data_IF_465455048658
#
_entry.id   IF_465455048658
#
_cell.length_a   1.000
_cell.length_b   1.000
_cell.length_c   1.000
_cell.angle_alpha   90.00
_cell.angle_beta   90.00
_cell.angle_gamma   90.00
#
_symmetry.space_group_name_H-M   'P 1'
#
loop_
_entity.id
_entity.type
_entity.pdbx_description
1 polymer ?
#
# COMPACT_ATOMS: atom_id res chain seq x y z
N UNK A 1 24.85 9.49 72.07
CA UNK A 1 25.24 8.88 73.26
C UNK A 1 24.86 9.42 74.58
N UNK A 2 24.53 8.68 75.65
CA UNK A 2 24.68 7.21 76.08
C UNK A 2 23.79 6.51 77.02
N UNK A 3 24.14 4.74 76.72
CA UNK A 3 23.56 4.00 77.84
C UNK A 3 23.82 4.35 79.25
N UNK A 4 22.80 3.93 80.32
CA UNK A 4 22.95 2.81 80.92
C UNK A 4 22.31 3.21 82.43
N UNK A 5 21.25 1.95 82.39
CA UNK A 5 21.73 0.88 83.30
C UNK A 5 21.81 1.33 84.34
N UNK A 6 21.54 0.97 85.78
CA UNK A 6 20.95 -0.27 86.10
C UNK A 6 20.48 -0.48 88.11
N UNK A 7 19.32 -1.51 88.09
CA UNK A 7 19.93 -1.95 89.83
C UNK A 7 18.51 -1.57 90.39
N UNK A 8 17.94 -1.88 91.66
CA UNK A 8 18.07 -3.22 92.14
C UNK A 8 17.09 -3.68 92.78
N UNK A 9 16.47 -5.08 92.70
CA UNK A 9 15.54 -5.56 93.59
C UNK A 9 16.08 -6.14 95.36
N UNK A 10 15.25 -6.92 95.83
CA UNK A 10 14.67 -7.78 96.22
C UNK A 10 13.65 -7.40 97.04
N UNK A 11 12.81 -8.99 98.12
CA UNK A 11 12.81 -10.16 97.70
C UNK A 11 11.92 -10.97 98.65
N UNK A 12 11.31 -12.12 98.56
CA UNK A 12 10.88 -12.95 100.19
C UNK A 12 9.82 -13.04 100.35
N UNK A 13 8.11 -13.42 100.74
CA UNK A 13 8.48 -15.05 101.06
C UNK A 13 7.27 -15.01 101.95
N UNK A 14 6.65 -16.40 102.18
CA UNK A 14 6.25 -17.31 101.11
C UNK A 14 5.25 -18.84 102.01
N UNK A 15 3.98 -19.11 101.01
CA UNK A 15 3.63 -19.96 101.91
C UNK A 15 3.08 -20.95 100.95
N UNK A 16 3.59 -21.84 101.19
CA UNK A 16 4.34 -23.39 100.18
C UNK A 16 3.15 -24.42 100.40
N UNK A 17 2.93 -25.65 99.82
CA UNK A 17 2.93 -26.72 99.89
C UNK A 17 1.43 -27.35 99.42
N UNK A 18 1.02 -28.25 98.70
CA UNK A 18 2.20 -29.39 97.80
C UNK A 18 1.08 -30.30 97.22
N UNK A 19 1.66 -30.84 95.86
CA UNK A 19 1.25 -32.37 95.63
C UNK A 19 0.64 -32.45 93.89
N UNK A 20 1.07 -32.89 92.81
CA UNK A 20 2.45 -34.01 93.14
C UNK A 20 2.75 -34.05 91.51
N UNK A 21 4.12 -34.33 91.70
CA UNK A 21 5.30 -34.38 90.30
C UNK A 21 4.49 -35.98 89.78
N UNK A 22 4.86 -35.97 88.50
CA UNK A 22 5.36 -37.18 87.62
C UNK A 22 5.84 -36.74 86.42
N UNK A 23 7.27 -37.09 86.55
CA UNK A 23 8.29 -36.96 85.42
C UNK A 23 7.74 -37.91 83.92
N UNK A 24 8.08 -37.24 82.96
CA UNK A 24 7.68 -37.62 81.42
C UNK A 24 8.74 -37.10 80.56
N UNK A 25 9.92 -37.58 80.10
CA UNK A 25 11.24 -37.14 79.00
C UNK A 25 10.24 -38.06 78.21
N UNK A 26 9.69 -36.65 77.35
CA UNK A 26 9.43 -37.44 75.60
C UNK A 26 9.76 -36.71 74.46
N UNK A 27 10.28 -37.39 73.65
CA UNK A 27 11.54 -37.71 72.64
C UNK A 27 10.76 -36.53 71.74
N UNK A 28 11.72 -36.27 70.91
CA UNK A 28 11.06 -35.57 69.44
C UNK A 28 10.66 -36.25 68.86
N UNK A 29 9.51 -36.79 68.73
CA UNK A 29 8.63 -37.52 67.55
C UNK A 29 8.30 -37.38 65.96
N UNK A 30 9.44 -37.74 65.07
CA UNK A 30 9.25 -37.14 63.92
C UNK A 30 7.23 -37.58 64.09
N UNK A 31 6.68 -37.11 63.33
CA UNK A 31 4.90 -37.52 63.21
C UNK A 31 5.64 -38.12 61.47
N UNK A 32 5.77 -39.03 61.32
CA UNK A 32 4.92 -40.17 60.37
C UNK A 32 4.83 -39.28 58.71
N UNK A 33 5.72 -40.09 58.13
CA UNK A 33 5.43 -39.93 56.91
C UNK A 33 3.84 -40.08 56.04
N UNK A 34 2.81 -39.34 55.43
CA UNK A 34 1.91 -39.87 55.40
C UNK A 34 1.97 -41.32 54.29
N UNK A 35 0.59 -42.16 55.07
CA UNK A 35 0.50 -43.55 54.29
C UNK A 35 0.59 -43.36 53.05
N UNK A 36 1.27 -44.32 52.19
CA UNK A 36 1.17 -44.82 50.94
C UNK A 36 0.23 -44.75 50.21
N UNK A 37 -0.99 -44.69 50.73
CA UNK A 37 -2.14 -44.40 50.05
C UNK A 37 -2.64 -43.42 49.48
N UNK A 38 -2.44 -42.24 50.37
CA UNK A 38 -3.32 -40.88 50.07
C UNK A 38 -1.77 -40.00 49.40
N UNK A 39 -0.94 -39.81 49.59
CA UNK A 39 0.53 -39.85 48.41
C UNK A 39 0.46 -40.12 46.97
N UNK A 40 -0.20 -41.73 46.73
CA UNK A 40 -0.94 -42.56 45.03
C UNK A 40 -1.93 -41.56 45.08
N UNK A 41 -2.82 -41.12 45.77
CA UNK A 41 -4.46 -39.81 45.19
C UNK A 41 -3.63 -38.87 45.03
N UNK A 42 -2.87 -38.15 45.97
CA UNK A 42 -2.27 -36.64 45.20
C UNK A 42 -1.40 -36.83 44.42
N UNK A 43 -0.54 -37.60 43.99
CA UNK A 43 0.50 -38.32 42.81
C UNK A 43 -0.44 -38.10 41.71
N UNK A 44 -1.71 -38.96 42.05
CA UNK A 44 -2.85 -38.79 40.40
C UNK A 44 -3.71 -37.58 40.44
N UNK A 45 -3.89 -37.31 41.35
CA UNK A 45 -3.71 -35.29 40.73
C UNK A 45 -3.77 -34.67 40.01
N UNK A 46 -2.21 -34.57 40.84
CA UNK A 46 -1.32 -33.82 40.02
C UNK A 46 -1.02 -34.79 38.50
N UNK A 47 -1.02 -35.70 38.23
CA UNK A 47 -0.88 -35.97 36.94
C UNK A 47 -2.38 -35.39 36.25
N UNK A 48 -3.46 -36.09 36.69
CA UNK A 48 -4.28 -35.35 35.92
C UNK A 48 -4.68 -33.84 35.61
N UNK A 49 -4.02 -33.08 36.82
CA UNK A 49 -4.21 -31.65 36.08
C UNK A 49 -2.97 -31.52 35.53
N UNK A 50 -1.52 -32.18 35.25
CA UNK A 50 -0.76 -32.16 34.57
C UNK A 50 -1.13 -31.83 32.75
N UNK A 51 -1.50 -33.56 32.70
CA UNK A 51 -2.57 -33.95 31.57
C UNK A 51 -3.71 -32.75 30.77
N UNK A 52 -4.62 -32.45 31.66
CA UNK A 52 -4.63 -31.30 31.69
C UNK A 52 -4.78 -30.04 31.05
N UNK A 53 -3.15 -29.94 31.33
CA UNK A 53 -3.06 -28.38 31.38
C UNK A 53 -2.02 -29.27 29.75
N UNK A 54 -1.11 -29.94 29.91
CA UNK A 54 -0.45 -30.69 28.45
C UNK A 54 -2.01 -30.74 27.31
N UNK A 55 -2.98 -30.78 27.62
CA UNK A 55 -4.05 -31.18 26.78
C UNK A 55 -4.04 -30.05 25.65
N UNK A 56 -4.50 -28.86 27.10
CA UNK A 56 -4.94 -27.59 26.73
C UNK A 56 -4.21 -27.07 26.24
N UNK A 57 -2.31 -26.76 26.26
CA UNK A 57 -1.61 -26.11 25.71
C UNK A 57 -1.66 -26.68 24.29
N UNK A 58 -1.43 -28.42 24.02
CA UNK A 58 -1.90 -28.85 22.69
C UNK A 58 -2.97 -28.09 21.92
N UNK A 59 -4.13 -28.80 22.47
CA UNK A 59 -5.48 -27.68 21.89
C UNK A 59 -4.92 -26.18 21.78
N UNK A 60 -4.25 -25.42 21.99
CA UNK A 60 -4.31 -24.01 21.90
C UNK A 60 -3.09 -23.93 21.01
N UNK A 61 -2.12 -24.62 20.71
CA UNK A 61 -0.95 -24.74 19.46
C UNK A 61 -1.50 -25.35 18.26
N UNK A 62 -2.48 -26.36 17.96
CA UNK A 62 -3.31 -26.38 16.69
C UNK A 62 -4.17 -25.26 16.71
N UNK A 63 -5.03 -24.86 17.51
CA UNK A 63 -5.65 -23.36 17.00
C UNK A 63 -5.00 -22.69 16.94
N UNK A 64 -3.94 -22.19 17.25
CA UNK A 64 -2.61 -20.96 16.68
C UNK A 64 -2.54 -21.81 15.11
N UNK A 65 -2.18 -22.83 15.22
CA UNK A 65 -2.02 -22.96 13.51
C UNK A 65 -2.73 -23.09 12.67
N UNK A 66 -4.16 -22.98 12.91
CA UNK A 66 -5.15 -22.81 12.17
C UNK A 66 -5.82 -21.58 11.99
N UNK A 67 -5.34 -20.54 13.06
CA UNK A 67 -5.94 -19.42 13.46
C UNK A 67 -4.87 -18.26 13.68
N UNK A 68 -3.54 -18.01 13.25
CA UNK A 68 -2.03 -17.27 13.72
C UNK A 68 -2.79 -15.81 14.54
N UNK A 69 -3.77 -15.73 14.05
CA UNK A 69 -4.20 -14.27 14.39
C UNK A 69 -4.68 -13.96 16.07
N UNK A 70 -4.86 -15.28 16.83
CA UNK A 70 -5.06 -15.97 17.70
C UNK A 70 -3.85 -16.02 18.43
N UNK A 71 -2.34 -16.44 17.96
CA UNK A 71 -1.30 -16.54 18.15
C UNK A 71 -0.71 -15.37 18.44
N UNK A 72 0.82 -15.65 18.89
CA UNK A 72 1.85 -14.40 19.18
C UNK A 72 2.07 -13.08 17.77
N UNK A 73 1.23 -13.90 16.95
CA UNK A 73 2.13 -12.41 15.63
C UNK A 73 1.16 -11.96 15.90
N UNK A 74 -0.55 -12.47 15.69
CA UNK A 74 -1.54 -11.48 15.71
C UNK A 74 -1.71 -10.32 16.60
N UNK A 75 -1.28 -11.08 17.82
CA UNK A 75 -0.86 -9.94 19.39
C UNK A 75 0.00 -9.15 18.83
N UNK A 76 1.42 -9.44 17.68
CA UNK A 76 2.37 -8.05 17.59
C UNK A 76 2.07 -7.51 16.88
N UNK A 77 1.20 -7.94 15.83
CA UNK A 77 0.56 -7.53 14.43
C UNK A 77 -0.15 -5.81 15.42
N UNK A 78 -1.21 -6.27 16.19
CA UNK A 78 -2.02 -5.30 16.98
C UNK A 78 -1.15 -4.45 17.57
N UNK A 79 -0.15 -4.61 18.32
CA UNK A 79 0.82 -3.96 18.44
C UNK A 79 1.94 -2.89 17.78
N UNK A 80 1.72 -3.30 16.91
CA UNK A 80 2.66 -2.37 15.92
C UNK A 80 1.72 -1.84 15.17
N UNK A 81 0.39 -2.05 14.91
CA UNK A 81 -1.10 -1.30 14.83
C UNK A 81 -0.69 -0.10 15.54
N UNK A 82 -1.03 -0.36 16.98
CA UNK A 82 -1.60 0.11 17.80
C UNK A 82 -0.74 1.10 17.86
N UNK A 83 0.66 1.02 17.92
CA UNK A 83 1.97 2.16 18.30
C UNK A 83 2.34 2.97 17.39
N UNK A 84 1.61 2.79 15.98
CA UNK A 84 1.28 3.74 14.89
C UNK A 84 0.56 4.16 14.90
N UNK A 85 -0.46 4.15 15.10
CA UNK A 85 -1.80 4.79 15.45
C UNK A 85 -1.94 5.97 16.21
N UNK A 86 -1.58 5.27 17.56
CA UNK A 86 -0.98 6.08 18.71
C UNK A 86 -0.20 7.24 18.03
N UNK A 87 1.09 7.01 17.82
CA UNK A 87 2.02 7.74 17.24
C UNK A 87 1.06 8.94 16.39
N UNK A 88 0.92 8.22 14.96
CA UNK A 88 -0.01 9.46 14.15
C UNK A 88 -1.30 10.36 14.34
N UNK A 89 -2.02 9.78 15.79
CA UNK A 89 -3.51 10.21 16.50
C UNK A 89 -2.56 11.85 17.29
N UNK A 90 -1.04 11.44 17.87
CA UNK A 90 -0.41 12.44 18.69
C UNK A 90 0.23 13.29 18.10
N UNK A 91 0.49 13.65 16.36
CA UNK A 91 0.95 14.38 15.34
C UNK A 91 0.42 15.69 15.01
N UNK A 92 0.97 16.88 15.06
CA UNK A 92 0.30 18.02 15.11
C UNK A 92 -0.49 17.94 13.57
N UNK A 93 0.14 16.89 12.39
CA UNK A 93 -0.20 16.98 11.16
C UNK A 93 -1.56 16.58 10.32
N UNK A 94 -1.61 15.04 11.60
CA UNK A 94 -2.97 14.72 11.20
C UNK A 94 -3.97 15.13 12.03
N UNK A 95 -4.76 14.69 11.22
CA UNK A 95 -6.77 14.98 11.71
C UNK A 95 -7.39 13.62 12.42
N UNK A 96 -7.23 12.18 11.78
CA UNK A 96 -7.54 11.21 12.31
C UNK A 96 -6.25 10.47 11.52
N UNK A 97 -6.53 8.79 12.85
CA UNK A 97 -5.59 7.69 12.12
C UNK A 97 -6.37 6.94 12.61
N UNK A 98 -6.81 5.59 11.60
CA UNK A 98 -7.47 4.21 12.17
C UNK A 98 -7.00 3.18 11.55
N UNK A 99 -7.31 1.95 12.47
CA UNK A 99 -6.82 0.57 12.23
C UNK A 99 -7.55 0.31 11.56
N UNK A 100 -7.63 0.12 9.66
CA UNK A 100 -8.45 -0.87 8.91
C UNK A 100 -8.21 -2.05 9.17
N UNK A 101 -7.08 -2.35 9.59
CA UNK A 101 -6.86 -3.90 9.72
C UNK A 101 -5.29 -4.06 10.39
N UNK A 102 -5.36 -4.88 10.91
CA UNK A 102 -4.34 -6.11 11.75
C UNK A 102 -4.29 -7.52 11.89
N UNK A 103 -3.67 -7.74 11.50
CA UNK A 103 -4.27 -9.39 11.39
C UNK A 103 -3.45 -10.42 11.18
N UNK A 104 -2.76 -11.47 11.74
CA UNK A 104 -2.02 -12.64 11.29
C UNK A 104 -2.68 -13.57 10.50
N UNK A 105 -2.57 -14.00 9.52
CA UNK A 105 -3.03 -15.64 9.09
C UNK A 105 -1.69 -16.41 8.03
N UNK A 106 -2.09 -17.44 7.43
CA UNK A 106 -0.88 -18.19 6.81
C UNK A 106 -0.06 -17.67 5.81
N UNK A 107 -0.83 -16.67 5.23
CA UNK A 107 0.19 -16.00 3.86
C UNK A 107 0.88 -14.67 4.37
N UNK A 108 0.96 -14.00 5.76
CA UNK A 108 1.44 -13.32 6.74
C UNK A 108 0.97 -12.57 7.77
N UNK A 109 1.35 -11.46 7.97
CA UNK A 109 1.26 -10.28 9.26
C UNK A 109 1.41 -9.20 8.42
N UNK A 110 -0.31 -8.36 8.36
CA UNK A 110 -0.57 -6.83 7.67
C UNK A 110 -0.62 -5.93 8.95
N UNK A 111 -0.71 -5.10 8.58
CA UNK A 111 -1.28 -3.85 9.46
C UNK A 111 -1.63 -2.92 8.14
N UNK A 112 -3.13 -2.36 8.09
CA UNK A 112 -3.37 -1.75 7.39
C UNK A 112 -4.21 -0.04 8.19
N UNK A 113 -3.63 1.25 7.69
CA UNK A 113 -4.08 2.45 8.62
C UNK A 113 -4.34 3.59 7.34
N UNK A 114 -5.78 3.83 7.76
CA UNK A 114 -5.91 5.20 7.37
C UNK A 114 -6.02 6.28 8.05
N UNK A 115 -5.18 7.03 7.58
CA UNK A 115 -4.66 8.42 7.64
C UNK A 115 -5.10 9.66 7.49
N UNK A 116 -6.27 10.39 7.78
CA UNK A 116 -6.05 11.43 7.09
C UNK A 116 -5.19 12.58 7.58
N UNK A 117 -4.38 13.32 6.79
CA UNK A 117 -3.49 14.97 7.36
C UNK A 117 -4.40 16.14 7.37
N UNK A 118 -3.80 17.45 7.73
CA UNK A 118 -4.40 18.34 7.34
C UNK A 118 -3.70 18.87 6.28
N UNK A 119 -4.71 19.51 5.62
CA UNK A 119 -4.74 20.08 3.90
C UNK A 119 -2.72 20.72 3.95
N UNK A 120 -2.38 21.23 3.20
CA UNK A 120 -1.46 21.30 2.61
C UNK A 120 0.06 20.84 3.67
N UNK A 121 -0.07 19.99 4.16
CA UNK A 121 0.84 18.82 4.82
C UNK A 121 2.19 18.95 4.21
N UNK A 122 3.04 18.94 4.00
CA UNK A 122 4.63 19.53 2.59
C UNK A 122 5.00 17.79 2.37
N UNK A 123 5.33 17.45 1.88
CA UNK A 123 6.24 16.60 1.42
C UNK A 123 6.92 16.12 2.25
N UNK A 124 7.77 16.89 3.12
CA UNK A 124 9.00 16.74 4.10
C UNK A 124 8.38 16.39 5.24
N UNK A 125 7.11 16.94 5.36
CA UNK A 125 6.18 16.75 7.05
C UNK A 125 5.37 15.05 6.56
N UNK A 126 5.31 14.27 5.78
CA UNK A 126 5.14 13.35 5.21
C UNK A 126 5.70 12.27 5.71
N UNK A 127 6.92 12.74 4.76
CA UNK A 127 8.55 12.05 5.03
C UNK A 127 8.69 11.95 6.36
N UNK A 128 8.40 12.47 7.62
CA UNK A 128 9.32 12.81 8.82
C UNK A 128 8.12 12.18 9.53
N UNK A 129 6.38 12.18 9.31
CA UNK A 129 5.78 11.43 9.68
C UNK A 129 5.53 10.12 9.33
N UNK A 130 5.80 9.71 8.45
CA UNK A 130 6.02 8.01 7.52
C UNK A 130 7.26 7.44 8.61
N UNK A 131 8.13 8.27 8.79
CA UNK A 131 10.12 7.86 9.73
C UNK A 131 9.97 7.64 11.03
N UNK A 132 9.27 8.76 11.35
CA UNK A 132 8.75 8.75 12.80
C UNK A 132 7.51 7.71 13.53
N UNK A 133 6.48 7.57 12.27
CA UNK A 133 5.93 6.36 12.60
C UNK A 133 6.36 4.92 12.62
N UNK A 134 6.90 4.46 11.77
CA UNK A 134 7.55 3.21 11.87
C UNK A 134 8.97 3.44 12.64
N UNK A 135 9.66 4.41 13.57
CA UNK A 135 10.41 3.93 14.46
C UNK A 135 9.53 3.90 16.25
N UNK A 136 8.31 4.43 15.87
CA UNK A 136 7.12 4.54 16.85
C UNK A 136 6.39 2.94 16.80
N UNK A 137 6.65 2.29 15.79
CA UNK A 137 5.69 1.17 15.53
C UNK A 137 7.08 0.24 15.78
N UNK A 138 7.83 0.06 15.22
CA UNK A 138 8.58 -0.59 15.34
C UNK A 138 9.79 -1.12 16.71
N UNK A 139 10.38 0.38 16.48
CA UNK A 139 11.33 0.52 17.49
C UNK A 139 12.70 0.90 16.97
N UNK A 140 13.54 1.65 17.74
CA UNK A 140 14.99 1.95 16.94
C UNK A 140 15.78 0.80 16.70
N UNK A 141 15.43 -0.35 16.63
CA UNK A 141 16.40 -1.69 16.15
C UNK A 141 15.47 -3.15 15.68
N UNK A 142 14.38 -2.69 15.20
CA UNK A 142 13.49 -3.95 15.00
C UNK A 142 13.06 -3.92 13.39
N UNK A 143 14.00 -4.36 12.57
CA UNK A 143 13.72 -4.76 11.36
C UNK A 143 12.78 -5.92 11.22
N UNK A 144 11.34 -5.99 11.88
CA UNK A 144 10.33 -6.96 11.72
C UNK A 144 10.09 -7.03 10.19
N UNK A 145 10.67 -7.26 9.82
CA UNK A 145 10.74 -7.66 8.66
C UNK A 145 9.11 -8.57 8.32
N UNK A 146 8.89 -9.16 8.94
CA UNK A 146 7.28 -10.05 8.92
C UNK A 146 6.64 -9.47 8.74
N UNK A 147 6.26 -8.06 9.44
CA UNK A 147 4.72 -7.23 9.55
C UNK A 147 5.09 -6.26 8.43
N UNK A 148 3.91 -6.61 7.02
CA UNK A 148 3.63 -5.68 6.17
C UNK A 148 2.88 -4.63 7.03
N UNK A 149 3.17 -3.35 7.31
CA UNK A 149 2.46 -2.24 7.45
C UNK A 149 2.13 -1.15 6.35
N UNK A 150 1.18 -1.14 6.09
CA UNK A 150 0.54 -0.33 4.80
C UNK A 150 0.11 1.44 5.72
N UNK A 151 0.19 2.36 5.59
CA UNK A 151 -0.22 3.28 5.92
C UNK A 151 -1.13 4.26 4.76
N UNK A 152 -2.13 4.80 4.51
CA UNK A 152 -2.85 5.32 3.50
C UNK A 152 -3.24 6.78 3.87
N UNK A 153 -2.37 7.51 3.25
CA UNK A 153 -2.63 9.45 3.67
C UNK A 153 -3.69 9.61 2.65
N UNK A 154 -4.31 10.26 2.75
CA UNK A 154 -5.18 11.43 2.87
C UNK A 154 -5.62 12.98 2.84
N UNK A 155 -5.14 14.07 2.31
CA UNK A 155 -5.25 15.05 2.29
C UNK A 155 -4.79 15.95 1.17
N UNK A 156 -5.73 17.28 1.27
CA UNK A 156 -5.29 18.20 -0.11
C UNK A 156 -3.84 18.74 0.31
N UNK A 157 -3.58 19.05 -1.10
CA UNK A 157 -2.01 19.84 -1.27
C UNK A 157 -2.01 20.43 -2.16
N UNK A 158 -2.11 21.85 -1.85
CA UNK A 158 -1.96 22.89 -3.09
C UNK A 158 -3.23 22.89 -4.26
N UNK A 159 -4.27 22.26 -3.41
CA UNK A 159 -5.47 22.39 -4.60
C UNK A 159 -5.42 20.65 -4.20
N UNK A 160 -4.95 20.09 -4.90
CA UNK A 160 -4.96 18.99 -5.43
C UNK A 160 -4.98 17.77 -3.87
N UNK A 161 -5.83 16.94 -4.54
CA UNK A 161 -6.60 15.46 -3.66
C UNK A 161 -5.33 14.79 -3.35
N UNK A 162 -5.01 14.14 -3.02
CA UNK A 162 -4.30 13.24 -2.61
C UNK A 162 -4.57 11.97 -2.04
N UNK A 163 -4.42 10.76 -1.94
CA UNK A 163 -5.18 9.44 -1.16
C UNK A 163 -3.96 8.39 -1.95
N UNK A 164 -2.80 8.81 -1.40
CA UNK A 164 -1.59 7.81 -1.94
C UNK A 164 -1.40 7.03 -0.48
N UNK A 165 -1.22 5.39 -0.76
CA UNK A 165 -0.84 4.40 0.39
C UNK A 165 1.22 4.43 0.21
N UNK A 166 1.84 4.53 1.64
CA UNK A 166 2.91 4.18 1.95
C UNK A 166 3.30 3.09 2.50
N UNK A 167 4.41 1.61 2.12
CA UNK A 167 4.56 0.83 3.16
C UNK A 167 5.63 2.10 4.35
N UNK A 168 5.47 1.37 5.45
CA UNK A 168 6.36 1.82 6.86
C UNK A 168 6.98 0.77 7.20
N UNK A 169 6.71 -0.48 6.86
CA UNK A 169 7.72 -1.86 6.95
C UNK A 169 9.10 -1.26 6.22
N UNK A 170 9.22 -0.36 5.59
CA UNK A 170 10.66 0.17 4.64
C UNK A 170 9.91 1.47 4.71
N UNK A 171 11.00 2.88 5.17
CA UNK A 171 10.19 3.96 5.21
C UNK A 171 10.74 4.58 3.68
N UNK A 172 9.30 5.59 2.98
CA UNK A 172 9.51 5.72 2.09
C UNK A 172 10.16 7.33 2.42
N UNK A 173 12.13 6.87 1.55
CA UNK A 173 13.27 8.53 1.65
C UNK A 173 12.24 9.87 1.22
N UNK A 174 12.79 10.62 1.75
CA UNK A 174 12.01 11.74 1.41
C UNK A 174 11.61 12.73 -0.12
N UNK A 175 12.95 11.88 -0.64
CA UNK A 175 13.19 12.14 -2.58
C UNK A 175 11.69 11.27 -2.88
N UNK A 176 11.71 10.02 -2.26
CA UNK A 176 10.09 9.22 -3.06
C UNK A 176 9.16 10.09 -2.52
N UNK A 177 9.25 10.55 -1.50
CA UNK A 177 7.84 11.54 -1.07
C UNK A 177 7.41 12.37 -1.95
N UNK A 178 8.92 13.26 -2.49
CA UNK A 178 8.77 14.11 -3.37
C UNK A 178 8.22 14.08 -4.41
N UNK A 179 9.37 13.12 -4.93
CA UNK A 179 8.88 12.47 -6.25
C UNK A 179 7.15 12.36 -6.35
N UNK A 180 6.49 11.63 -5.20
CA UNK A 180 4.88 11.21 -5.85
C UNK A 180 4.08 12.50 -5.76
N UNK A 181 4.71 13.11 -5.07
CA UNK A 181 3.99 14.51 -4.47
C UNK A 181 3.71 15.90 -5.68
N UNK A 182 5.28 15.71 -6.51
CA UNK A 182 5.99 16.54 -7.43
C UNK A 182 4.66 17.13 -8.35
N UNK A 183 3.59 16.69 -8.63
CA UNK A 183 2.29 16.47 -9.59
C UNK A 183 1.40 17.75 -9.08
N UNK A 184 1.36 17.35 -7.31
CA UNK A 184 0.80 18.83 -6.09
C UNK A 184 0.34 20.02 -7.05
N UNK A 185 -0.58 20.66 -7.11
CA UNK A 185 -0.74 21.95 -7.57
C UNK A 185 -0.89 22.04 -9.08
N UNK A 186 -0.48 21.28 -10.13
CA UNK A 186 -0.88 20.35 -11.39
C UNK A 186 -2.16 19.57 -11.71
N UNK A 187 -2.12 18.74 -10.47
CA UNK A 187 -3.02 17.47 -10.80
C UNK A 187 -3.90 17.83 -9.90
N UNK A 188 -4.99 17.59 -10.55
CA UNK A 188 -6.61 17.53 -9.26
C UNK A 188 -6.22 16.23 -8.46
N UNK A 189 -6.00 15.23 -9.14
CA UNK A 189 -6.02 13.69 -8.42
C UNK A 189 -4.33 13.29 -8.19
N UNK A 190 -4.02 12.31 -7.12
CA UNK A 190 -3.04 11.67 -6.59
C UNK A 190 -3.36 10.25 -5.71
N UNK A 191 -3.69 9.48 -6.52
CA UNK A 191 -4.27 7.85 -6.02
C UNK A 191 -3.30 6.45 -6.14
N UNK A 192 -3.51 5.64 -5.16
CA UNK A 192 -3.01 4.43 -5.28
C UNK A 192 -1.93 3.79 -4.59
N UNK A 193 -1.43 3.17 -4.36
CA UNK A 193 -0.37 2.60 -3.42
C UNK A 193 0.91 2.85 -3.45
N UNK A 194 0.86 4.25 -4.36
CA UNK A 194 2.22 4.80 -4.75
C UNK A 194 2.12 5.74 -5.69
N UNK A 195 0.79 6.99 -5.36
CA UNK A 195 0.70 7.62 -6.51
C UNK A 195 0.27 7.10 -7.88
N UNK A 196 0.08 5.57 -8.29
CA UNK A 196 -0.01 5.12 -9.25
C UNK A 196 -0.83 5.95 -10.63
N UNK A 197 -1.67 6.66 -9.81
CA UNK A 197 -2.22 6.98 -11.20
C UNK A 197 -2.49 8.77 -10.21
N UNK A 198 -2.32 9.38 -11.12
CA UNK A 198 -2.60 11.16 -11.41
C UNK A 198 -3.31 11.51 -12.09
N UNK A 199 -4.54 12.33 -12.04
CA UNK A 199 -5.40 12.55 -12.60
C UNK A 199 -5.35 14.30 -12.32
N UNK A 200 -5.00 15.10 -13.67
CA UNK A 200 -4.59 16.38 -13.68
C UNK A 200 -5.96 16.74 -13.95
N UNK A 201 -7.61 16.26 -14.61
CA UNK A 201 -8.24 16.59 -15.23
C UNK A 201 -8.34 17.31 -16.05
N UNK A 202 -9.63 18.46 -16.37
CA UNK A 202 -9.63 19.36 -17.75
C UNK A 202 -8.36 20.63 -17.30
N UNK A 203 -7.49 20.64 -18.21
CA UNK A 203 -6.37 21.40 -18.61
C UNK A 203 -6.50 22.42 -19.55
N UNK A 204 -6.12 23.39 -20.08
CA UNK A 204 -5.87 24.56 -21.08
C UNK A 204 -4.68 24.35 -21.92
N UNK A 205 -3.61 23.80 -21.09
CA UNK A 205 -2.23 23.64 -21.61
C UNK A 205 -1.54 21.67 -21.39
N UNK A 206 -0.89 21.10 -22.02
CA UNK A 206 -0.03 19.72 -21.59
C UNK A 206 0.39 20.01 -19.98
N UNK A 207 0.20 19.97 -19.01
CA UNK A 207 1.38 19.92 -17.69
C UNK A 207 2.57 20.16 -17.73
N UNK A 208 3.31 20.90 -16.83
CA UNK A 208 4.81 20.38 -16.88
C UNK A 208 5.45 19.42 -16.61
N UNK A 209 4.62 18.98 -15.29
CA UNK A 209 4.92 17.25 -14.98
C UNK A 209 4.55 16.31 -15.69
N UNK A 210 3.90 16.08 -16.42
CA UNK A 210 3.19 14.96 -17.48
C UNK A 210 4.11 14.14 -18.02
N UNK A 211 5.26 14.16 -18.46
CA UNK A 211 6.00 13.78 -18.93
C UNK A 211 7.68 13.38 -18.25
N UNK A 212 7.36 13.98 -17.21
CA UNK A 212 9.07 13.92 -16.14
C UNK A 212 8.83 12.98 -15.35
N UNK A 213 9.99 12.20 -15.33
CA UNK A 213 10.16 10.77 -14.18
C UNK A 213 8.74 11.01 -13.66
N UNK A 214 8.86 9.25 -12.71
CA UNK A 214 7.81 9.29 -11.85
C UNK A 214 7.72 7.68 -11.19
N UNK A 215 6.58 7.13 -11.06
CA UNK A 215 7.37 5.97 -10.29
C UNK A 215 6.53 4.86 -11.33
N UNK A 216 7.46 3.97 -10.76
CA UNK A 216 7.46 2.41 -11.70
C UNK A 216 6.09 2.00 -12.26
N UNK A 217 5.37 1.76 -13.19
CA UNK A 217 4.08 0.95 -13.76
C UNK A 217 3.04 2.43 -13.44
N UNK A 218 3.24 3.24 -13.53
CA UNK A 218 2.44 4.64 -13.37
C UNK A 218 1.85 5.15 -13.84
N UNK A 219 0.11 5.63 -14.37
CA UNK A 219 -0.12 6.24 -15.51
C UNK A 219 -0.35 7.59 -14.56
N UNK A 220 -0.78 8.58 -16.19
CA UNK A 220 -0.68 10.02 -15.36
C UNK A 220 -2.12 10.30 -16.90
N UNK A 221 -3.01 11.09 -16.37
CA UNK A 221 -4.23 11.59 -16.99
C UNK A 221 -4.74 13.16 -17.00
N UNK A 222 -4.48 13.25 -18.37
CA UNK A 222 -5.46 15.00 -18.64
C UNK A 222 -6.51 14.92 -19.24
N UNK A 223 -7.32 15.74 -19.45
CA UNK A 223 -8.01 16.47 -20.55
C UNK A 223 -8.03 17.59 -21.45
N UNK A 224 -7.66 17.50 -22.47
CA UNK A 224 -7.71 18.69 -23.12
C UNK A 224 -8.38 18.94 -24.38
N UNK A 225 -8.94 19.95 -24.63
CA UNK A 225 -10.14 20.33 -25.82
C UNK A 225 -10.98 19.24 -26.20
N UNK A 226 -11.67 18.32 -24.72
CA UNK A 226 -12.38 17.19 -24.86
C UNK A 226 -11.82 15.63 -25.23
N UNK A 227 -10.32 15.51 -25.16
CA UNK A 227 -9.47 14.54 -25.64
C UNK A 227 -8.80 14.60 -24.24
N UNK A 228 -9.36 13.17 -23.63
CA UNK A 228 -8.43 12.32 -22.49
C UNK A 228 -7.02 11.40 -23.12
N UNK A 229 -6.33 12.48 -22.52
CA UNK A 229 -4.65 11.33 -22.87
C UNK A 229 -4.57 11.15 -21.41
N UNK A 230 -3.94 9.77 -21.89
CA UNK A 230 -3.12 8.97 -20.67
C UNK A 230 -1.81 8.44 -21.24
N UNK A 231 -1.09 8.45 -20.30
CA UNK A 231 0.53 8.01 -20.14
C UNK A 231 0.71 7.29 -19.56
N UNK A 232 1.33 6.10 -19.46
CA UNK A 232 1.69 5.39 -18.55
C UNK A 232 3.59 5.06 -18.78
N UNK A 233 3.96 4.93 -18.16
CA UNK A 233 5.73 4.88 -16.88
C UNK A 233 5.69 3.40 -17.17
N UNK A 234 7.12 2.98 -17.69
CA UNK A 234 7.46 2.35 -17.58
C UNK A 234 8.06 1.65 -16.03
N UNK A 235 9.03 0.56 -16.62
CA UNK A 235 9.66 -0.43 -15.09
C UNK A 235 10.32 0.64 -14.21
N UNK A 236 11.12 1.37 -15.24
CA UNK A 236 11.77 2.80 -14.59
C UNK A 236 11.56 3.88 -14.43
N UNK A 237 10.17 3.66 -14.46
CA UNK A 237 9.11 4.95 -14.38
C UNK A 237 9.54 6.27 -15.17
N UNK A 238 9.86 5.95 -16.18
CA UNK A 238 9.97 6.67 -17.39
C UNK A 238 8.77 6.80 -18.20
N UNK A 239 8.31 8.35 -18.62
CA UNK A 239 7.11 8.58 -19.03
C UNK A 239 7.61 8.77 -20.54
N UNK A 240 7.02 7.99 -21.67
CA UNK A 240 7.29 8.81 -23.45
C UNK A 240 7.41 10.27 -23.34
N UNK A 241 8.44 11.19 -23.88
CA UNK A 241 8.22 12.27 -23.59
C UNK A 241 8.55 13.00 -24.96
N UNK A 242 8.04 12.01 -26.00
CA UNK A 242 8.55 12.21 -27.99
C UNK A 242 7.21 12.78 -28.48
N UNK A 243 6.43 12.22 -27.85
CA UNK A 243 5.08 12.62 -28.50
C UNK A 243 4.41 14.05 -28.12
N UNK A 244 4.44 14.65 -29.30
CA UNK A 244 3.81 15.90 -29.61
C UNK A 244 1.98 16.00 -29.38
N UNK A 245 1.33 15.63 -28.01
CA UNK A 245 0.27 15.53 -27.51
C UNK A 245 -1.01 16.42 -28.37
N UNK A 246 -0.37 18.19 -28.44
CA UNK A 246 -0.89 18.70 -28.79
C UNK A 246 -1.27 18.87 -30.53
N UNK A 247 -0.78 18.46 -31.36
CA UNK A 247 0.06 18.09 -32.71
C UNK A 247 -1.05 16.80 -32.92
N UNK A 248 -0.78 16.08 -32.16
CA UNK A 248 -2.17 14.31 -32.06
C UNK A 248 -3.56 14.94 -31.92
N UNK A 249 -3.87 15.46 -30.91
CA UNK A 249 -5.18 15.97 -30.36
C UNK A 249 -5.70 17.14 -31.74
N UNK A 250 -5.37 17.72 -32.40
CA UNK A 250 -5.49 18.69 -33.32
C UNK A 250 -5.91 18.39 -34.49
N UNK A 251 -5.07 17.51 -35.22
CA UNK A 251 -5.12 16.12 -35.63
C UNK A 251 -6.18 15.49 -35.28
N UNK A 252 -6.34 15.24 -34.45
CA UNK A 252 -7.64 13.84 -34.13
C UNK A 252 -9.39 14.86 -33.98
N UNK A 253 -9.04 16.42 -33.68
CA UNK A 253 -10.44 16.98 -33.79
C UNK A 253 -10.97 17.36 -34.99
N UNK A 254 -10.05 17.28 -36.00
CA UNK A 254 -10.86 17.17 -37.39
C UNK A 254 -11.81 16.27 -37.38
N UNK A 255 -11.87 15.06 -36.91
CA UNK A 255 -12.49 14.25 -37.20
C UNK A 255 -13.42 14.03 -36.05
N UNK A 256 -13.37 14.17 -34.76
CA UNK A 256 -14.39 14.18 -33.57
C UNK A 256 -14.14 15.16 -32.80
N UNK A 257 -15.13 15.76 -31.70
CA UNK A 257 -14.77 16.82 -30.54
C UNK A 257 -14.12 16.09 -29.35
N UNK A 258 -14.14 14.76 -29.25
CA UNK A 258 -14.33 13.92 -27.94
C UNK A 258 -13.44 12.81 -28.42
N UNK A 259 -12.27 12.04 -28.05
CA UNK A 259 -12.01 10.60 -27.55
C UNK A 259 -10.81 10.45 -26.38
N UNK A 260 -10.00 9.58 -26.94
CA UNK A 260 -9.23 8.94 -25.60
C UNK A 260 -7.36 8.84 -26.77
N UNK A 261 -6.65 9.28 -25.95
CA UNK A 261 -5.21 8.97 -26.55
C UNK A 261 -4.76 7.88 -24.80
N UNK A 262 -3.90 6.87 -25.60
CA UNK A 262 -3.72 5.81 -24.24
C UNK A 262 -2.29 6.16 -25.39
N UNK A 263 -0.98 6.21 -24.19
CA UNK A 263 0.26 6.12 -24.73
C UNK A 263 1.25 5.61 -23.39
N UNK A 264 1.89 3.87 -23.84
CA UNK A 264 2.49 3.13 -22.73
C UNK A 264 3.87 3.87 -23.75
N UNK A 265 4.54 2.68 -23.41
CA UNK A 265 5.97 2.94 -23.50
C UNK A 265 6.58 3.26 -24.69
N UNK A 266 6.01 2.22 -25.83
CA UNK A 266 6.15 2.35 -27.31
C UNK A 266 5.38 2.62 -27.98
N UNK A 267 3.79 2.15 -27.52
CA UNK A 267 2.65 2.45 -28.54
C UNK A 267 1.90 3.69 -27.80
N UNK A 268 1.06 4.06 -28.91
CA UNK A 268 0.15 4.94 -28.63
C UNK A 268 -1.55 4.08 -29.22
N UNK A 269 -2.29 4.31 -28.99
CA UNK A 269 -3.63 4.77 -29.02
C UNK A 269 -4.54 5.44 -29.21
N UNK A 270 -4.82 5.56 -30.51
CA UNK A 270 -6.06 7.07 -30.43
C UNK A 270 -7.57 5.99 -30.88
N UNK A 271 -8.35 6.84 -30.16
CA UNK A 271 -10.12 6.15 -30.15
C UNK A 271 -10.98 7.51 -30.02
N UNK A 272 -12.68 6.71 -30.53
CA UNK A 272 -13.26 8.11 -30.21
C UNK A 272 -12.99 8.90 -31.50
N UNK A 273 -12.55 8.52 -32.71
CA UNK A 273 -12.07 9.28 -33.98
C UNK A 273 -13.76 9.45 -34.93
N UNK A 274 -14.77 8.86 -34.63
CA UNK A 274 -15.95 8.59 -35.30
C UNK A 274 -16.66 8.74 -34.60
N UNK A 275 -17.99 9.94 -34.47
CA UNK A 275 -19.03 10.01 -33.70
C UNK A 275 -19.90 8.69 -33.46
N UNK A 276 -20.33 8.11 -34.75
CA UNK A 276 -21.15 7.26 -35.40
C UNK A 276 -19.96 5.63 -35.21
N UNK A 277 -20.21 5.00 -33.87
CA UNK A 277 -19.00 3.56 -34.10
C UNK A 277 -19.83 2.43 -34.74
N UNK A 278 -20.74 2.59 -35.84
CA UNK A 278 -21.02 1.94 -36.52
C UNK A 278 -20.27 1.81 -37.67
N UNK A 279 -19.28 3.60 -38.04
CA UNK A 279 -18.97 3.67 -39.19
C UNK A 279 -17.22 2.84 -38.95
N UNK A 280 -17.06 2.34 -40.20
CA UNK A 280 -15.45 2.25 -40.54
C UNK A 280 -14.59 3.67 -40.31
N UNK A 281 -13.13 3.21 -40.00
CA UNK A 281 -12.39 4.44 -40.05
C UNK A 281 -12.11 4.62 -41.52
N UNK A 282 -12.21 6.02 -42.17
CA UNK A 282 -12.01 6.17 -43.49
C UNK A 282 -10.41 6.95 -43.48
N UNK A 283 -9.93 6.57 -44.71
CA UNK A 283 -8.66 7.61 -44.83
C UNK A 283 -8.91 8.86 -44.23
N UNK A 284 -9.27 9.26 -44.92
CA UNK A 284 -9.66 10.78 -44.55
C UNK A 284 -9.97 11.53 -43.11
N UNK A 285 -10.13 10.88 -42.20
CA UNK A 285 -10.32 10.45 -40.89
C UNK A 285 -9.14 10.34 -39.86
N UNK A 286 -8.28 9.26 -40.42
CA UNK A 286 -7.48 8.66 -39.84
C UNK A 286 -6.29 9.13 -40.24
N UNK A 287 -5.89 8.97 -41.89
CA UNK A 287 -4.31 9.83 -41.69
C UNK A 287 -3.82 11.03 -41.30
N UNK A 288 -4.99 12.16 -40.91
CA UNK A 288 -4.07 13.73 -39.92
C UNK A 288 -3.59 12.85 -38.45
N UNK A 289 -4.17 11.88 -38.07
CA UNK A 289 -3.60 11.32 -36.87
C UNK A 289 -2.12 10.50 -36.96
N UNK A 290 -2.23 9.40 -38.48
CA UNK A 290 -0.46 8.99 -38.84
C UNK A 290 0.07 10.06 -39.21
N UNK A 291 -0.10 11.11 -39.63
CA UNK A 291 1.00 12.16 -40.07
C UNK A 291 1.13 13.27 -39.11
N UNK A 292 0.69 13.17 -37.96
CA UNK A 292 0.46 13.93 -36.96
C UNK A 292 2.27 12.76 -36.70
N UNK A 293 2.48 11.69 -36.59
CA UNK A 293 3.30 10.95 -35.93
C UNK A 293 4.15 10.38 -36.60
N UNK A 294 4.36 11.08 -38.20
CA UNK A 294 4.68 10.21 -39.44
C UNK A 294 6.01 9.15 -38.74
N UNK A 295 7.00 10.32 -38.73
CA UNK A 295 8.14 9.78 -37.90
C UNK A 295 8.53 9.55 -36.57
N UNK A 296 7.49 7.88 -36.84
CA UNK A 296 7.58 7.29 -35.75
C UNK A 296 9.31 6.68 -35.05
N UNK A 297 10.04 7.25 -35.36
CA UNK A 297 11.78 6.79 -34.59
C UNK A 297 11.63 8.13 -34.14
N UNK A 298 11.17 9.41 -33.97
CA UNK A 298 11.26 10.93 -33.75
C UNK A 298 10.23 10.52 -32.73
N UNK A 299 9.08 10.12 -32.91
CA UNK A 299 7.65 10.19 -31.34
C UNK A 299 8.48 8.60 -31.07
N UNK A 300 9.06 7.66 -30.90
CA UNK A 300 9.30 6.76 -29.98
C UNK A 300 8.15 5.80 -30.38
N UNK A 301 8.14 5.37 -31.07
CA UNK A 301 6.68 4.67 -31.09
C UNK A 301 7.24 3.72 -32.24
N UNK A 302 6.57 1.87 -31.60
CA UNK A 302 6.78 0.95 -32.71
C UNK A 302 5.26 0.52 -33.10
N UNK A 303 4.06 0.98 -32.09
CA UNK A 303 3.24 0.57 -32.73
C UNK A 303 2.31 1.90 -32.60
N UNK A 304 1.52 1.79 -33.79
CA UNK A 304 0.51 2.75 -33.59
C UNK A 304 -1.50 1.88 -33.53
N UNK A 305 -2.16 2.41 -32.79
CA UNK A 305 -3.56 1.41 -32.97
C UNK A 305 -4.16 3.02 -32.90
N UNK A 306 -5.66 2.84 -34.11
CA UNK A 306 -6.48 3.40 -33.86
C UNK A 306 -7.88 3.33 -34.01
N UNK A 307 -8.49 3.69 -33.77
CA UNK A 307 -10.60 2.95 -33.71
C UNK A 307 -11.26 3.88 -33.68
N UNK A 308 -12.12 3.69 -33.91
CA UNK A 308 -13.45 4.50 -34.09
C UNK A 308 -14.42 4.91 -32.67
N UNK A 309 -14.26 3.69 -31.89
CA UNK A 309 -15.35 3.45 -30.61
C UNK A 309 -14.57 4.14 -29.91
N UNK A 310 -15.44 5.24 -28.38
CA UNK A 310 -14.44 5.39 -27.69
C UNK A 310 -14.45 4.50 -26.67
N UNK A 311 -13.52 3.71 -25.84
CA UNK A 311 -13.07 2.80 -25.46
C UNK A 311 -14.32 3.21 -23.67
N UNK A 312 -15.08 2.45 -24.14
CA UNK A 312 -16.18 2.13 -22.67
C UNK A 312 -15.77 1.05 -22.23
N UNK A 313 -15.42 1.15 -20.72
CA UNK A 313 -14.52 0.36 -20.02
C UNK A 313 -15.21 -0.97 -19.67
N UNK A 314 -15.89 -1.51 -20.25
CA UNK A 314 -17.04 -2.55 -19.58
C UNK A 314 -17.30 -3.28 -21.47
N UNK A 315 -16.75 -3.39 -22.66
CA UNK A 315 -16.57 -3.98 -24.02
C UNK A 315 -15.82 -4.71 -24.52
N UNK A 316 -15.32 -5.96 -23.71
CA UNK A 316 -14.05 -6.95 -24.43
C UNK A 316 -14.63 -6.81 -26.01
N UNK A 317 -14.99 -6.02 -26.63
CA UNK A 317 -15.05 -6.09 -28.28
C UNK A 317 -13.48 -5.69 -28.91
N UNK A 318 -12.69 -6.19 -28.80
CA UNK A 318 -11.79 -5.97 -29.35
C UNK A 318 -12.10 -6.10 -31.30
N UNK A 319 -11.68 -5.64 -31.27
CA UNK A 319 -11.03 -5.46 -32.76
C UNK A 319 -12.51 -5.20 -34.23
N UNK A 320 -11.85 -4.45 -35.14
CA UNK A 320 -10.84 -4.26 -36.12
C UNK A 320 -10.52 -3.03 -35.06
N UNK A 321 -9.47 -2.97 -34.40
CA UNK A 321 -8.06 -2.32 -34.66
C UNK A 321 -7.44 -2.07 -36.05
N UNK A 322 -7.48 -0.47 -36.66
CA UNK A 322 -6.45 -0.28 -36.99
C UNK A 322 -5.16 -0.27 -36.98
N UNK A 323 -3.76 -0.96 -37.08
CA UNK A 323 -2.89 -0.67 -36.83
C UNK A 323 -1.78 -0.69 -37.80
N UNK A 324 -0.78 -0.39 -37.16
CA UNK A 324 0.89 0.18 -37.81
C UNK A 324 1.64 -0.38 -37.02
N UNK A 325 2.79 -0.33 -37.71
CA UNK A 325 4.05 -1.17 -36.94
C UNK A 325 5.04 -0.20 -37.78
N UNK A 326 6.33 0.25 -36.93
CA UNK A 326 6.88 1.38 -37.15
C UNK A 326 8.24 0.43 -37.99
N UNK A 327 8.73 0.64 -39.07
CA UNK A 327 10.00 -0.06 -39.43
C UNK A 327 10.73 0.79 -40.31
N UNK A 328 11.87 1.02 -39.70
CA UNK A 328 13.05 2.35 -40.40
C UNK A 328 12.36 3.53 -40.30
N UNK A 329 11.84 3.98 -39.26
CA UNK A 329 11.31 5.30 -39.21
C UNK A 329 9.45 5.62 -39.78
N UNK A 330 9.40 4.53 -40.69
CA UNK A 330 8.33 4.80 -41.77
C UNK A 330 7.27 3.34 -40.84
N UNK A 331 5.94 4.18 -41.07
CA UNK A 331 4.91 3.16 -40.73
C UNK A 331 4.01 2.30 -41.88
N UNK A 332 4.12 0.84 -41.53
CA UNK A 332 3.73 -0.20 -42.47
C UNK A 332 2.26 -0.93 -41.60
N UNK A 333 1.44 -1.59 -42.68
CA UNK A 333 0.46 -1.98 -42.56
C UNK A 333 0.49 -3.00 -41.78
N UNK A 334 0.01 -3.32 -40.29
CA UNK A 334 0.36 -4.18 -39.13
C UNK A 334 -0.79 -5.85 -39.85
N UNK A 335 -1.70 -5.49 -40.33
CA UNK A 335 -2.66 -6.60 -40.95
C UNK A 335 -2.65 -7.06 -42.51
N UNK A 336 -2.24 -8.62 -43.32
CA UNK A 336 -2.11 -9.10 -44.21
C UNK A 336 -3.64 -9.13 -44.77
N UNK A 337 -4.79 -8.74 -44.01
CA UNK A 337 -6.15 -9.23 -44.48
C UNK A 337 -6.36 -7.67 -45.11
N UNK A 338 -8.25 -7.98 -45.71
CA UNK A 338 -8.43 -6.58 -45.99
C UNK A 338 -8.15 -5.39 -45.22
N UNK A 339 -8.18 -5.83 -43.60
CA UNK A 339 -8.01 -4.50 -42.77
C UNK A 339 -6.06 -3.78 -42.95
N UNK A 340 -5.76 -4.57 -43.74
CA UNK A 340 -4.06 -4.09 -44.16
C UNK A 340 -4.28 -3.38 -45.38
N UNK A 341 -5.74 -3.53 -46.17
CA UNK A 341 -5.59 -2.80 -47.44
C UNK A 341 -6.11 -1.28 -47.42
N UNK A 342 -7.34 -1.45 -45.98
CA UNK A 342 -7.54 -0.05 -45.33
C UNK A 342 -6.17 0.82 -44.74
N UNK A 343 -5.50 -0.01 -43.81
CA UNK A 343 -4.25 0.60 -43.10
C UNK A 343 -3.38 1.12 -44.32
N UNK A 344 -3.49 0.78 -45.43
CA UNK A 344 -2.42 0.68 -46.53
C UNK A 344 -2.65 2.25 -47.02
N UNK A 345 -3.90 2.15 -47.19
CA UNK A 345 -4.74 3.73 -47.95
C UNK A 345 -4.53 4.39 -46.85
N UNK A 346 -5.07 4.88 -45.76
CA UNK A 346 -4.56 5.60 -44.46
C UNK A 346 -2.91 5.96 -44.70
N UNK A 347 -2.12 4.64 -44.64
CA UNK A 347 -0.99 5.22 -44.90
C UNK A 347 -0.44 6.38 -46.68
N UNK A 348 -1.24 5.59 -47.25
CA UNK A 348 -1.08 7.03 -48.95
C UNK A 348 -1.34 8.07 -48.22
N UNK A 349 -2.29 8.14 -47.81
CA UNK A 349 -3.55 9.23 -47.64
C UNK A 349 -2.66 10.55 -46.60
N UNK A 350 -1.75 9.59 -45.56
CA UNK A 350 -1.02 10.66 -44.28
C UNK A 350 -0.05 10.95 -45.44
N UNK A 351 0.48 10.33 -46.35
CA UNK A 351 2.37 10.75 -47.15
C UNK A 351 1.19 12.27 -48.13
N UNK A 352 0.61 12.82 -47.93
CA UNK A 352 -0.51 13.53 -49.22
C UNK A 352 -0.65 14.67 -47.94
N UNK A 353 -0.84 14.88 -46.86
CA UNK A 353 -0.99 15.74 -46.23
C UNK A 353 0.68 16.30 -46.21
#
# INVERSE_FOLDING_TARGET
MPDKQTRHAPSKGAGKLTGSIRHGRARLGWRKLPSGRSVRICALWIMVLVAVLAIGLLIRTIAISFNPDIGPEGAEVRRVANAATKHLSNSPDVLSADIIEASADIGGTEARLNVRLKDDTSADAVADLLTSTQQAAFGKNSSDTNIYLLITLSWTLHGTSISTSFSATKPADAEFVRLVLATAGEANTIEGITGKRVDYGQVTTTPTTFTQPGVPNSSRTFTLNGWKVTSTSNKEGQFPNTVAFEQVIAAASQASTTGTIDLDTDSMSVTGLVTDDTKSLTPETAAPVVHAVADCTTAGLTTLHLNNWALNTTSSVADPWLSFTCNNGTWTPKHESSTGQDEAAILQKATEL
#
